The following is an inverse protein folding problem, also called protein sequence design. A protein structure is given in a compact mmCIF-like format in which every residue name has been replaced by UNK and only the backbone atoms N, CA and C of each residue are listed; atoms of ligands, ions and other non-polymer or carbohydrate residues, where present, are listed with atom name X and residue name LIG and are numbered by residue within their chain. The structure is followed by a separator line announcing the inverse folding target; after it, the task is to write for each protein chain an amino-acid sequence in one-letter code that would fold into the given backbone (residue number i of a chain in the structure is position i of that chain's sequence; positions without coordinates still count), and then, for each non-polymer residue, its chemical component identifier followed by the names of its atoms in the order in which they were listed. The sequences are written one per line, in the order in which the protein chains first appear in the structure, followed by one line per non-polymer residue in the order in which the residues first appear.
data_IF_908269935484
#
_entry.id   IF_908269935484
#
_cell.length_a   1.000
_cell.length_b   1.000
_cell.length_c   1.000
_cell.angle_alpha   90.00
_cell.angle_beta   90.00
_cell.angle_gamma   90.00
#
_symmetry.space_group_name_H-M   'P 1'
#
loop_
_entity.id
_entity.type
_entity.pdbx_description
1 polymer ?
#
# COMPACT_ATOMS: atom_id res chain seq x y z
N UNK A 1 1.60 -19.01 -1.35
CA UNK A 1 1.22 -17.86 -0.90
C UNK A 1 0.68 -16.65 -2.01
N UNK A 2 -0.08 -16.65 -2.37
CA UNK A 2 -0.85 -15.15 -3.16
C UNK A 2 0.36 -13.96 -2.86
N UNK A 3 1.26 -14.21 -3.71
CA UNK A 3 1.78 -12.82 -4.40
C UNK A 3 0.79 -11.23 -4.89
N UNK A 4 0.02 -10.79 -3.94
CA UNK A 4 -0.70 -9.38 -4.27
C UNK A 4 -0.26 -8.74 -3.47
N UNK A 5 -0.21 -7.24 -4.22
CA UNK A 5 0.15 -6.49 -3.74
C UNK A 5 1.73 -5.58 -4.20
N UNK A 6 1.67 -4.03 -3.58
CA UNK A 6 2.10 -2.89 -4.29
C UNK A 6 3.96 -3.80 -4.63
N UNK A 7 4.42 -4.68 -3.23
CA UNK A 7 5.62 -5.24 -3.22
C UNK A 7 5.73 -6.64 -2.69
N UNK A 8 5.26 -7.56 -3.15
CA UNK A 8 4.72 -9.13 -2.83
C UNK A 8 5.76 -9.79 -2.37
N UNK A 9 7.18 -8.99 -2.33
CA UNK A 9 8.25 -9.44 -1.52
C UNK A 9 8.90 -8.91 -0.24
N UNK A 10 8.08 -7.40 0.10
CA UNK A 10 8.27 -6.80 1.12
C UNK A 10 8.42 -7.24 2.51
N UNK A 11 6.95 -8.38 2.81
CA UNK A 11 6.98 -8.43 4.23
C UNK A 11 8.25 -10.25 4.22
N UNK A 12 9.01 -10.54 3.24
CA UNK A 12 9.67 -11.31 3.44
C UNK A 12 11.25 -11.14 3.66
N UNK A 13 11.42 -9.72 3.41
CA UNK A 13 12.96 -8.90 3.18
C UNK A 13 12.91 -8.84 4.83
N UNK A 14 11.33 -7.83 5.47
CA UNK A 14 11.34 -7.66 6.67
C UNK A 14 11.54 -8.41 7.83
N UNK A 15 10.95 -9.76 7.43
CA UNK A 15 11.16 -10.82 8.61
C UNK A 15 12.77 -11.25 8.21
N UNK A 16 13.49 -11.41 7.16
CA UNK A 16 15.13 -11.39 6.69
C UNK A 16 15.40 -10.24 7.70
N UNK A 17 15.18 -9.16 7.70
CA UNK A 17 16.37 -8.19 8.36
C UNK A 17 15.74 -8.50 9.94
N UNK A 18 15.05 -8.48 10.66
CA UNK A 18 14.75 -8.57 11.82
C UNK A 18 15.24 -9.75 12.31
N UNK A 19 15.51 -11.03 11.57
CA UNK A 19 16.09 -12.25 11.85
C UNK A 19 17.81 -12.12 11.66
N UNK A 20 17.84 -11.32 11.33
CA UNK A 20 19.50 -10.70 11.37
C UNK A 20 19.46 -9.74 12.41
N UNK A 21 19.15 -8.77 12.41
CA UNK A 21 18.80 -7.97 13.49
C UNK A 21 18.77 -8.38 15.27
N UNK A 22 19.27 -9.68 15.31
CA UNK A 22 19.55 -10.05 16.84
C UNK A 22 18.05 -10.45 17.52
N UNK A 23 16.69 -10.50 16.97
CA UNK A 23 15.47 -10.91 17.57
C UNK A 23 15.21 -12.19 17.27
N UNK A 24 14.89 -12.86 18.29
CA UNK A 24 14.16 -14.63 18.73
C UNK A 24 12.77 -14.38 18.58
N UNK A 25 12.26 -15.63 18.10
CA UNK A 25 10.31 -15.50 18.42
C UNK A 25 9.66 -14.98 17.21
N UNK A 26 10.08 -14.81 15.92
CA UNK A 26 10.14 -13.65 14.88
C UNK A 26 8.74 -14.52 14.36
N UNK A 27 7.85 -14.17 14.61
CA UNK A 27 6.15 -14.33 13.99
C UNK A 27 6.13 -13.05 13.03
N UNK A 28 4.84 -13.90 12.27
CA UNK A 28 4.35 -12.77 10.68
C UNK A 28 3.18 -12.75 10.78
N UNK A 29 2.28 -12.10 10.93
CA UNK A 29 1.15 -11.73 10.90
C UNK A 29 0.60 -11.30 9.43
N UNK A 30 -0.20 -11.65 8.85
CA UNK A 30 -1.13 -10.74 7.76
C UNK A 30 -2.37 -10.60 7.97
N UNK A 31 -3.04 -9.19 7.70
CA UNK A 31 -3.66 -8.67 7.58
C UNK A 31 -4.30 -8.38 6.10
N UNK A 32 -5.30 -9.15 5.78
CA UNK A 32 -5.88 -8.83 4.36
C UNK A 32 -7.32 -8.19 4.51
N UNK A 33 -8.24 -7.80 3.38
CA UNK A 33 -8.99 -7.37 3.12
C UNK A 33 -10.26 -8.67 2.13
N UNK A 34 -8.73 -9.84 1.88
CA UNK A 34 -9.39 -10.38 0.64
C UNK A 34 -10.83 -11.43 1.71
N UNK A 35 -11.85 -11.56 1.06
CA UNK A 35 -13.34 -12.49 1.84
C UNK A 35 -13.65 -11.61 2.86
N UNK A 36 -13.59 -9.80 3.04
CA UNK A 36 -14.14 -9.20 3.95
C UNK A 36 -15.09 -7.91 3.26
N UNK A 37 -16.21 -9.05 2.52
CA UNK A 37 -17.12 -7.61 1.57
C UNK A 37 -16.96 -6.58 2.51
N UNK A 38 -17.27 -6.32 3.68
CA UNK A 38 -17.85 -5.34 4.09
C UNK A 38 -16.44 -3.98 4.22
N UNK A 39 -15.34 -4.31 4.09
CA UNK A 39 -14.18 -3.97 4.20
C UNK A 39 -13.67 -3.23 2.64
N UNK A 40 -14.71 -3.35 1.82
CA UNK A 40 -14.69 -3.06 0.11
C UNK A 40 -14.36 -1.86 0.44
N UNK A 41 -15.50 -1.24 -0.08
CA UNK A 41 -15.68 0.72 0.42
C UNK A 41 -14.30 1.07 0.87
N UNK A 42 -14.18 0.59 1.79
CA UNK A 42 -12.62 1.19 2.70
C UNK A 42 -11.43 0.81 2.06
N UNK A 43 -11.27 -0.30 1.12
CA UNK A 43 -9.86 -0.60 0.43
C UNK A 43 -10.11 0.44 -0.37
N UNK A 44 -11.03 0.69 -1.34
CA UNK A 44 -10.94 1.30 -2.21
C UNK A 44 -11.01 2.70 -2.02
N UNK A 45 -11.05 3.22 -1.03
CA UNK A 45 -11.02 5.08 -0.22
C UNK A 45 -9.91 4.71 -0.23
N UNK A 46 -9.12 3.82 0.80
CA UNK A 46 -7.82 3.61 0.80
C UNK A 46 -6.65 3.83 -0.45
N UNK A 47 -6.91 2.97 -1.73
CA UNK A 47 -5.93 3.37 -3.25
C UNK A 47 -5.75 4.92 -3.37
N UNK A 48 -7.29 5.42 -3.21
CA UNK A 48 -7.23 6.45 -3.68
C UNK A 48 -6.81 7.88 -3.10
N UNK A 49 -7.04 7.51 -1.75
CA UNK A 49 -6.21 8.60 -0.87
C UNK A 49 -4.34 8.14 -1.07
N UNK A 50 -4.13 6.99 -1.36
CA UNK A 50 -2.74 7.04 -1.81
C UNK A 50 -1.84 7.68 -2.75
N UNK A 51 -3.14 7.28 -3.89
CA UNK A 51 -2.46 8.11 -5.23
C UNK A 51 -2.67 9.40 -4.38
N UNK A 52 -3.45 10.25 -4.25
CA UNK A 52 -3.62 11.74 -3.70
C UNK A 52 -2.43 11.86 -2.81
N UNK A 53 -1.83 11.04 -2.16
CA UNK A 53 -0.57 11.11 -1.31
C UNK A 53 0.64 11.68 -1.71
N UNK A 54 1.00 10.09 -2.78
CA UNK A 54 1.90 9.95 -3.09
C UNK A 54 2.35 10.50 -4.51
N UNK A 55 1.22 10.18 -5.48
CA UNK A 55 1.85 10.83 -6.95
C UNK A 55 1.89 12.63 -7.12
N UNK A 56 1.56 13.40 -6.38
CA UNK A 56 1.47 14.48 -6.86
C UNK A 56 3.47 14.99 -6.95
N UNK A 57 4.15 14.48 -5.58
CA UNK A 57 5.40 14.68 -5.23
C UNK A 57 6.09 13.87 -6.18
N UNK A 58 5.44 12.74 -6.52
CA UNK A 58 6.30 11.96 -7.62
C UNK A 58 6.44 12.26 -9.05
N UNK A 59 5.29 13.17 -9.45
CA UNK A 59 5.24 13.69 -10.84
C UNK A 59 6.13 15.33 -11.17
N UNK A 60 5.94 15.39 -9.58
CA UNK A 60 7.51 17.08 -9.72
C UNK A 60 8.58 16.20 -9.98
N UNK A 61 8.86 15.42 -8.81
CA UNK A 61 10.37 14.73 -8.85
C UNK A 61 10.55 13.98 -10.83
N UNK A 62 9.60 13.48 -11.06
CA UNK A 62 9.93 13.23 -12.35
C UNK A 62 9.78 14.37 -13.70
N UNK A 63 9.53 15.15 -13.55
CA UNK A 63 9.46 16.60 -14.07
C UNK A 63 8.07 15.79 -14.78
N UNK A 64 7.23 15.48 -14.80
CA UNK A 64 5.43 15.18 -15.39
C UNK A 64 4.67 16.22 -15.01
N UNK A 65 5.02 16.51 -13.98
CA UNK A 65 4.26 18.04 -13.34
C UNK A 65 5.49 19.10 -13.44
N UNK A 66 4.88 20.39 -13.55
CA UNK A 66 5.71 21.53 -13.57
C UNK A 66 5.59 22.12 -11.55
N UNK A 67 4.75 21.94 -11.15
CA UNK A 67 4.64 22.17 -9.70
C UNK A 67 3.47 21.29 -9.01
N UNK A 68 3.60 21.22 -7.66
CA UNK A 68 2.52 20.61 -6.91
C UNK A 68 1.07 20.62 -7.03
N UNK A 69 0.64 22.31 -7.45
CA UNK A 69 -0.52 22.22 -7.78
C UNK A 69 -1.13 21.72 -9.36
N UNK A 70 -0.23 22.31 -10.65
CA UNK A 70 -0.88 20.92 -11.56
C UNK A 70 -0.28 19.26 -11.04
N UNK A 71 0.44 18.63 -10.63
CA UNK A 71 -0.02 17.75 -10.07
C UNK A 71 -1.08 17.00 -9.30
N UNK A 72 -1.49 17.61 -8.42
CA UNK A 72 -2.48 17.40 -7.67
C UNK A 72 -3.97 17.57 -8.30
N UNK A 73 -4.09 18.15 -9.29
CA UNK A 73 -5.33 18.40 -10.32
C UNK A 73 -5.37 17.38 -10.90
N UNK A 74 -3.62 16.65 -11.94
CA UNK A 74 -4.33 15.55 -12.48
C UNK A 74 -4.61 14.40 -11.73
N UNK A 75 -3.51 14.25 -10.32
CA UNK A 75 -3.82 12.94 -9.76
C UNK A 75 -5.41 13.03 -9.15
N UNK A 76 -6.19 14.43 -8.47
CA UNK A 76 -7.74 14.31 -8.56
C UNK A 76 -8.35 13.88 -9.36
N UNK A 77 -7.90 14.03 -11.00
CA UNK A 77 -8.95 13.38 -12.02
C UNK A 77 -8.91 12.00 -12.06
N UNK A 78 -7.53 11.56 -11.94
CA UNK A 78 -7.44 10.01 -11.76
C UNK A 78 -7.91 9.08 -10.55
N UNK A 79 -8.21 10.01 -9.45
CA UNK A 79 -8.16 9.31 -8.37
C UNK A 79 -10.16 9.31 -8.29
N UNK A 80 -10.55 10.48 -9.50
CA UNK A 80 -12.07 10.51 -9.40
C UNK A 80 -12.58 9.05 -10.34
N UNK A 81 -11.98 9.43 -11.27
CA UNK A 81 -11.71 8.22 -12.35
C UNK A 81 -11.89 6.63 -11.39
N UNK A 82 -10.54 6.65 -10.97
CA UNK A 82 -10.83 5.01 -10.15
C UNK A 82 -11.87 5.50 -9.35
N UNK A 83 -12.49 5.60 -8.69
CA UNK A 83 -13.82 5.55 -7.17
C UNK A 83 -14.88 5.93 -8.47
N UNK A 84 -15.32 6.29 -9.62
CA UNK A 84 -16.31 6.36 -10.98
C UNK A 84 -16.30 5.14 -11.24
N UNK A 85 -15.15 4.50 -12.03
CA UNK A 85 -15.01 3.35 -12.66
C UNK A 85 -14.42 1.72 -12.13
N UNK A 86 -14.19 1.86 -11.11
CA UNK A 86 -13.13 0.65 -10.50
C UNK A 86 -14.54 0.14 -9.18
N UNK A 87 -15.67 0.67 -9.33
CA UNK A 87 -16.95 -0.19 -8.16
C UNK A 87 -16.92 -1.20 -7.97
N UNK A 88 -16.45 -2.00 -9.20
CA UNK A 88 -16.68 -3.47 -8.94
C UNK A 88 -15.50 -4.16 -9.05
N UNK A 89 -14.30 -3.44 -9.26
CA UNK A 89 -12.91 -4.19 -8.85
C UNK A 89 -12.80 -4.20 -7.02
N UNK A 90 -12.47 -5.37 -6.86
CA UNK A 90 -11.86 -5.39 -5.95
C UNK A 90 -10.95 -4.94 -5.21
N UNK A 91 -10.61 -3.95 -4.39
CA UNK A 91 -8.99 -3.47 -4.39
C UNK A 91 -8.88 -4.29 -2.53
N UNK A 92 -7.33 -4.95 -2.90
CA UNK A 92 -6.79 -5.91 -1.99
C UNK A 92 -5.91 -4.98 -1.31
N UNK A 93 -6.34 -4.64 0.18
CA UNK A 93 -5.06 -3.72 0.97
C UNK A 93 -4.63 -5.11 1.83
N UNK A 94 -3.38 -5.04 1.98
CA UNK A 94 -2.31 -6.23 2.95
C UNK A 94 -2.31 -5.37 4.07
N UNK A 95 -1.83 -5.85 5.20
CA UNK A 95 -0.92 -5.69 5.73
C UNK A 95 -0.23 -6.57 6.38
N UNK A 96 0.99 -6.38 6.40
CA UNK A 96 2.11 -7.35 6.89
C UNK A 96 2.86 -6.97 8.39
N UNK A 97 2.44 -7.47 9.70
CA UNK A 97 3.11 -7.17 11.08
C UNK A 97 4.26 -8.49 11.07
N UNK A 98 4.96 -7.76 11.29
CA UNK A 98 6.45 -8.48 11.90
C UNK A 98 6.72 -8.12 13.14
N UNK A 99 7.02 -9.23 13.89
CA UNK A 99 7.23 -9.06 15.75
C UNK A 99 8.52 -9.98 16.28
N UNK A 100 8.74 -9.60 16.85
CA UNK A 100 10.85 -9.96 17.28
C UNK A 100 10.42 -9.90 18.56
N UNK A 101 10.86 -10.69 19.45
CA UNK A 101 11.94 -10.18 20.99
C UNK A 101 13.09 -10.09 21.00
N UNK A 102 12.97 -9.06 21.06
CA UNK A 102 15.02 -8.73 21.23
C UNK A 102 15.63 -9.46 22.08
N UNK A 103 16.92 -9.82 21.60
CA UNK A 103 17.91 -10.93 22.84
C UNK A 103 18.88 -10.00 22.60
N UNK A 104 18.81 -9.13 23.64
CA UNK A 104 20.04 -8.32 23.88
C UNK A 104 21.57 -9.37 24.59
#
# INVERSE_FOLDING_TARGET
MLKLGMWPFAPQLVYDEISAGGFADVVRETYTTLGKDHLRATAQKWVAALMRALMPASMVVTGEARDEDEARGVVEGLAGEFEAHCQSARALVNLGVTVGRRVD
#
